data_IF_684626676949
#
_entry.id   IF_684626676949
#
_cell.length_a   1.000
_cell.length_b   1.000
_cell.length_c   1.000
_cell.angle_alpha   90.00
_cell.angle_beta   90.00
_cell.angle_gamma   90.00
#
_symmetry.space_group_name_H-M   'P 1'
#
loop_
_entity.id
_entity.type
_entity.pdbx_description
1 polymer ?
#
# COMPACT_ATOMS: atom_id res chain seq x y z
N UNK A 1 -15.20 -7.53 13.70
CA UNK A 1 -13.92 -7.08 13.56
C UNK A 1 -13.89 -7.55 11.53
N UNK A 2 -13.00 -7.00 10.71
CA UNK A 2 -12.82 -7.31 9.91
C UNK A 2 -11.46 -8.34 9.50
N UNK A 3 -11.69 -9.74 9.11
CA UNK A 3 -10.73 -11.21 8.80
C UNK A 3 -9.48 -10.16 7.74
N UNK A 4 -8.64 -9.54 8.36
CA UNK A 4 -7.39 -8.94 6.91
C UNK A 4 -6.47 -10.11 6.88
N UNK A 5 -6.72 -11.40 6.92
CA UNK A 5 -5.84 -12.39 6.09
C UNK A 5 -7.25 -12.99 5.04
N UNK A 6 -8.52 -13.01 5.43
CA UNK A 6 -9.31 -13.14 4.27
C UNK A 6 -9.52 -12.13 3.22
N UNK A 7 -9.30 -10.70 3.50
CA UNK A 7 -8.95 -9.44 2.59
C UNK A 7 -8.18 -10.25 1.88
N UNK A 8 -7.17 -10.35 2.58
CA UNK A 8 -5.46 -10.26 2.05
C UNK A 8 -5.47 -11.02 0.64
N UNK A 9 -5.89 -12.64 0.89
CA UNK A 9 -6.66 -13.47 -0.01
C UNK A 9 -7.38 -13.02 -1.32
N UNK A 10 -8.53 -12.29 -0.58
CA UNK A 10 -9.30 -11.58 -1.95
C UNK A 10 -8.61 -10.85 -2.89
N UNK A 11 -7.68 -9.54 -1.81
CA UNK A 11 -7.14 -8.67 -3.03
C UNK A 11 -5.43 -9.44 -3.61
N UNK A 12 -5.04 -10.80 -3.34
CA UNK A 12 -4.47 -11.65 -3.88
C UNK A 12 -5.27 -12.13 -5.40
N UNK A 13 -6.22 -12.82 -5.22
CA UNK A 13 -6.88 -13.47 -6.21
C UNK A 13 -7.42 -12.51 -6.96
N UNK A 14 -7.48 -11.04 -7.18
CA UNK A 14 -8.01 -10.39 -7.35
C UNK A 14 -7.34 -9.61 -8.55
N UNK A 15 -5.97 -10.02 -8.50
CA UNK A 15 -4.49 -9.44 -9.38
C UNK A 15 -4.37 -9.84 -10.24
N UNK A 16 -4.53 -9.67 -11.28
CA UNK A 16 -4.87 -10.02 -12.81
C UNK A 16 -4.15 -9.47 -13.97
N UNK A 17 -2.94 -8.53 -13.87
CA UNK A 17 -2.23 -8.49 -14.88
C UNK A 17 -0.59 -8.19 -13.86
N UNK A 18 -0.56 -9.75 -14.13
CA UNK A 18 1.28 -9.60 -13.15
C UNK A 18 1.75 -10.78 -13.77
N UNK A 19 2.87 -11.24 -14.18
CA UNK A 19 3.57 -12.84 -14.01
C UNK A 19 2.74 -13.87 -13.03
N UNK A 20 3.01 -14.90 -13.68
CA UNK A 20 2.65 -16.06 -12.64
C UNK A 20 3.74 -15.66 -10.93
N UNK A 21 3.39 -16.06 -9.67
CA UNK A 21 4.07 -16.26 -8.81
C UNK A 21 3.89 -17.39 -8.72
N UNK A 22 5.67 -17.52 -8.16
CA UNK A 22 5.90 -18.81 -7.53
C UNK A 22 5.61 -18.72 -5.79
N UNK A 23 5.32 -19.79 -5.00
CA UNK A 23 4.25 -19.88 -3.95
C UNK A 23 5.20 -18.99 -2.76
N UNK A 24 6.47 -19.36 -2.81
CA UNK A 24 7.63 -18.22 -1.95
C UNK A 24 7.16 -16.71 -2.43
N UNK A 25 6.95 -16.48 -3.67
CA UNK A 25 6.54 -15.04 -4.02
C UNK A 25 5.29 -14.55 -3.39
N UNK A 26 4.19 -15.54 -3.83
CA UNK A 26 2.38 -15.45 -3.26
C UNK A 26 3.05 -15.01 -1.74
N UNK A 27 3.55 -15.87 -0.62
CA UNK A 27 3.90 -15.32 0.71
C UNK A 27 4.43 -14.17 1.14
N UNK A 28 5.49 -13.61 0.00
CA UNK A 28 5.70 -12.24 0.24
C UNK A 28 4.99 -11.26 0.10
N UNK A 29 3.96 -11.37 -1.14
CA UNK A 29 2.98 -10.69 -1.65
C UNK A 29 2.23 -10.22 -0.86
N UNK A 30 1.58 -11.47 -0.30
CA UNK A 30 0.57 -11.15 1.36
C UNK A 30 0.84 -10.95 2.17
N UNK A 31 2.58 -10.52 2.51
CA UNK A 31 2.54 -10.08 4.04
C UNK A 31 2.97 -8.77 3.15
N UNK A 32 2.97 -8.44 1.76
CA UNK A 32 3.30 -6.77 1.39
C UNK A 32 1.53 -6.42 1.06
N UNK A 33 0.50 -7.01 0.56
CA UNK A 33 -0.51 -6.34 0.79
C UNK A 33 -1.05 -6.35 1.96
N UNK A 34 -0.86 -7.13 3.34
CA UNK A 34 -1.50 -6.90 5.01
C UNK A 34 -0.98 -5.97 5.09
N UNK A 35 0.41 -5.80 4.90
CA UNK A 35 1.30 -4.59 5.09
C UNK A 35 0.24 -3.16 5.19
N UNK A 36 -0.10 -2.80 4.01
CA UNK A 36 -0.87 -1.32 3.14
C UNK A 36 -1.85 -1.92 3.79
N UNK A 37 -2.59 -2.86 3.78
CA UNK A 37 -4.23 -2.67 4.48
C UNK A 37 -4.12 -2.79 6.05
N UNK A 38 -3.12 -3.03 6.85
CA UNK A 38 -3.26 -2.82 8.24
C UNK A 38 -2.99 -1.40 8.13
N UNK A 39 -1.90 -1.01 7.31
CA UNK A 39 -1.54 0.34 7.91
C UNK A 39 -2.45 1.74 7.36
N UNK A 40 -3.01 1.37 6.01
CA UNK A 40 -3.90 2.63 5.84
C UNK A 40 -5.00 2.47 5.62
N UNK A 41 -5.36 1.67 5.66
CA UNK A 41 -7.45 0.76 5.46
C UNK A 41 -7.81 0.35 7.14
N UNK A 42 -7.03 -0.44 7.79
CA UNK A 42 -7.59 -0.80 9.29
C UNK A 42 -6.93 -0.01 10.09
N UNK A 43 -5.76 0.70 10.12
CA UNK A 43 -5.33 1.50 11.34
C UNK A 43 -4.79 0.68 12.19
N UNK A 44 -4.50 -0.81 11.62
CA UNK A 44 -3.78 -2.15 12.53
C UNK A 44 -2.26 -1.60 13.01
N UNK A 45 -1.70 -1.13 13.90
CA UNK A 45 -0.19 -0.41 13.93
C UNK A 45 0.46 -1.66 14.30
N UNK A 46 -0.16 -2.55 15.30
CA UNK A 46 0.60 -3.69 15.82
C UNK A 46 0.85 -4.87 14.60
N UNK A 47 -0.34 -4.77 13.72
CA UNK A 47 0.21 -5.74 12.88
C UNK A 47 1.64 -5.37 11.75
N UNK A 48 1.32 -3.47 11.56
CA UNK A 48 2.13 -2.83 10.95
C UNK A 48 3.44 -3.10 11.50
N UNK A 49 3.77 -2.86 12.74
CA UNK A 49 4.99 -2.71 13.32
C UNK A 49 5.55 -4.53 13.28
N UNK A 50 4.64 -5.57 13.41
CA UNK A 50 5.50 -6.81 13.19
C UNK A 50 5.76 -7.40 12.26
N UNK A 51 5.64 -6.29 10.54
CA UNK A 51 6.07 -6.65 9.29
C UNK A 51 6.90 -5.83 8.76
N UNK A 52 7.40 -4.81 9.66
CA UNK A 52 8.49 -3.99 9.45
C UNK A 52 9.82 -3.95 10.40
N UNK A 53 11.04 -4.02 9.76
CA UNK A 53 12.41 -4.17 10.72
C UNK A 53 12.44 -3.03 11.37
N UNK A 54 12.33 -2.99 12.20
CA UNK A 54 13.03 -1.63 13.59
C UNK A 54 13.89 -0.81 12.65
N UNK A 55 14.97 -1.37 11.64
CA UNK A 55 15.77 0.37 11.19
C UNK A 55 15.09 0.09 9.88
N UNK A 56 13.91 -0.13 9.38
CA UNK A 56 13.59 -0.17 8.19
C UNK A 56 13.52 1.55 7.58
N UNK A 57 14.50 1.82 6.31
CA UNK A 57 14.78 2.67 5.79
C UNK A 57 13.91 3.24 4.62
N UNK A 58 13.79 4.27 4.61
CA UNK A 58 12.40 5.65 4.32
C UNK A 58 12.91 6.09 3.34
N UNK A 59 12.62 6.32 1.89
CA UNK A 59 13.05 7.44 0.86
C UNK A 59 11.78 8.33 0.48
N UNK A 60 10.87 7.92 0.87
CA UNK A 60 10.16 9.08 0.84
C UNK A 60 10.33 10.17 1.46
N UNK A 61 10.81 11.19 0.91
CA UNK A 61 10.97 12.80 1.49
C UNK A 61 10.23 13.12 2.98
N UNK A 62 8.88 13.15 2.73
CA UNK A 62 8.09 13.15 3.77
C UNK A 62 7.50 12.16 4.87
N UNK A 63 8.33 11.02 5.01
CA UNK A 63 8.43 10.15 6.28
C UNK A 63 9.60 9.61 6.40
N UNK A 64 10.20 9.50 7.75
CA UNK A 64 10.87 9.37 7.67
C UNK A 64 11.24 7.94 8.24
N UNK A 65 12.74 7.35 8.44
CA UNK A 65 12.74 5.86 8.85
C UNK A 65 12.19 4.88 10.12
N UNK A 66 11.77 3.78 10.05
CA UNK A 66 11.52 2.91 11.02
C UNK A 66 9.92 2.75 11.13
N UNK A 67 9.45 1.68 11.90
CA UNK A 67 7.84 1.69 11.64
C UNK A 67 6.75 2.63 12.30
N UNK A 68 7.49 3.88 13.17
CA UNK A 68 6.20 4.42 13.83
C UNK A 68 6.31 5.53 12.87
N UNK A 69 7.55 6.35 11.63
CA UNK A 69 7.47 7.00 10.92
C UNK A 69 6.14 6.73 10.01
N UNK A 70 6.17 5.42 9.08
CA UNK A 70 5.16 5.35 8.41
C UNK A 70 3.48 5.07 9.51
N UNK A 71 4.03 4.98 10.47
CA UNK A 71 2.18 4.84 11.03
C UNK A 71 2.12 6.00 11.66
N UNK A 72 2.98 7.19 11.71
CA UNK A 72 2.90 8.64 12.27
C UNK A 72 1.90 8.89 10.73
N UNK A 73 3.18 9.23 9.56
CA UNK A 73 2.23 9.30 7.95
C UNK A 73 0.71 8.99 7.95
N UNK A 74 0.45 7.49 8.20
CA UNK A 74 -0.63 7.19 8.04
C UNK A 74 -2.20 7.91 8.98
N UNK A 75 -1.56 7.90 10.70
CA UNK A 75 -2.31 8.93 11.44
C UNK A 75 -2.46 10.43 10.23
N UNK A 76 -1.67 11.13 10.57
CA UNK A 76 -2.02 12.38 9.74
C UNK A 76 -2.65 12.58 7.98
N UNK A 77 -2.37 11.63 7.53
CA UNK A 77 -3.31 11.16 6.33
C UNK A 77 -4.66 10.78 6.31
N UNK A 78 -4.88 10.14 7.60
CA UNK A 78 -6.46 9.93 8.07
C UNK A 78 -7.22 10.90 8.60
N UNK A 79 -6.52 11.77 9.48
CA UNK A 79 -6.80 12.94 9.96
C UNK A 79 -6.93 14.44 8.93
N UNK A 80 -6.08 14.19 7.91
CA UNK A 80 -6.49 15.10 6.89
C UNK A 80 -7.57 14.92 5.70
N UNK A 81 -7.71 13.80 5.69
CA UNK A 81 -9.01 13.11 4.94
C UNK A 81 -10.25 13.63 6.20
N UNK A 82 -9.86 12.99 7.00
CA UNK A 82 -11.15 13.08 8.16
C UNK A 82 -11.67 14.34 7.87
N UNK A 83 -10.92 15.71 8.24
CA UNK A 83 -10.86 17.24 8.66
C UNK A 83 -11.73 17.82 6.55
N UNK A 84 -10.87 17.02 5.73
CA UNK A 84 -11.54 17.45 4.25
C UNK A 84 -12.92 16.93 3.96
N UNK A 85 -13.32 15.85 4.79
CA UNK A 85 -14.53 15.05 4.37
C UNK A 85 -15.48 15.18 5.39
N UNK A 86 -15.42 16.60 6.25
CA UNK A 86 -16.20 16.62 7.84
C UNK A 86 -16.50 15.91 8.23
N UNK A 87 -15.39 14.94 8.46
CA UNK A 87 -15.22 13.37 9.26
C UNK A 87 -16.71 12.45 8.71
N UNK A 88 -16.80 12.43 7.64
CA UNK A 88 -18.28 11.49 6.88
C UNK A 88 -17.33 10.67 5.98
N UNK A 89 -15.68 10.70 6.07
CA UNK A 89 -15.33 9.54 5.01
C UNK A 89 -15.37 8.45 5.84
N UNK A 90 -15.54 7.21 4.81
CA UNK A 90 -15.60 5.88 4.87
C UNK A 90 -13.70 5.66 4.88
N UNK A 91 -13.74 4.15 5.28
CA UNK A 91 -12.04 3.44 5.10
C UNK A 91 -11.76 3.97 3.84
N UNK A 92 -10.70 4.12 3.67
CA UNK A 92 -9.59 4.72 2.66
C UNK A 92 -9.73 3.20 1.26
N UNK A 93 -9.75 3.00 -0.12
CA UNK A 93 -9.81 1.36 -0.68
C UNK A 93 -8.48 1.45 -1.63
N UNK A 94 -7.30 0.34 -1.27
CA UNK A 94 -6.42 0.35 -1.97
C UNK A 94 -6.62 -0.67 -3.08
N UNK A 95 -6.82 -0.30 -4.00
CA UNK A 95 -6.73 -1.37 -5.40
C UNK A 95 -5.42 -2.12 -6.22
N UNK A 96 -4.73 -3.02 -5.66
CA UNK A 96 -3.91 -3.41 -6.12
C UNK A 96 -4.17 -3.83 -7.77
N UNK A 97 -3.02 -3.24 -8.52
CA UNK A 97 -3.06 -3.05 -10.04
C UNK A 97 -2.17 -4.72 -10.30
N UNK A 98 -0.99 -4.52 -10.00
CA UNK A 98 -0.10 -5.37 -10.34
C UNK A 98 0.81 -5.21 -9.15
N UNK A 99 1.35 -6.58 -8.55
CA UNK A 99 2.73 -6.88 -8.17
C UNK A 99 3.63 -7.67 -9.06
N UNK A 100 5.13 -7.26 -8.91
CA UNK A 100 6.06 -8.04 -9.82
C UNK A 100 7.42 -8.17 -8.13
N UNK A 101 7.82 -9.13 -8.34
CA UNK A 101 9.13 -9.44 -7.53
C UNK A 101 10.45 -9.92 -8.14
N UNK A 102 11.62 -9.22 -8.07
CA UNK A 102 12.91 -9.33 -8.53
C UNK A 102 13.71 -9.42 -7.48
N UNK A 103 14.06 -10.67 -7.37
CA UNK A 103 15.14 -11.02 -5.90
C UNK A 103 14.70 -10.46 -4.95
N UNK A 104 15.01 -9.17 -4.44
CA UNK A 104 14.80 -9.04 -2.66
C UNK A 104 13.56 -7.69 -2.99
N UNK A 105 13.21 -7.30 -4.42
CA UNK A 105 12.59 -6.29 -4.82
C UNK A 105 11.00 -6.42 -4.98
N UNK A 106 10.22 -5.96 -4.19
CA UNK A 106 8.66 -6.13 -4.50
C UNK A 106 8.64 -4.73 -4.92
N UNK A 107 8.36 -5.03 -6.11
CA UNK A 107 7.38 -3.94 -6.85
C UNK A 107 5.61 -3.65 -6.58
N UNK A 108 4.97 -2.95 -6.58
CA UNK A 108 3.68 -2.68 -6.70
C UNK A 108 2.93 -1.22 -7.35
N UNK A 109 2.00 -1.27 -7.74
CA UNK A 109 1.15 -0.19 -8.12
C UNK A 109 -0.31 -0.35 -7.55
N UNK A 110 -0.61 0.46 -6.82
CA UNK A 110 -1.93 0.77 -6.34
C UNK A 110 -3.20 1.76 -6.85
N UNK A 111 -3.93 1.64 -6.74
CA UNK A 111 -4.63 2.86 -7.21
C UNK A 111 -5.76 3.10 -5.85
N UNK A 112 -5.33 3.97 -4.75
CA UNK A 112 -5.46 4.51 -3.46
C UNK A 112 -6.56 5.52 -4.23
N UNK A 113 -7.70 5.23 -3.14
CA UNK A 113 -9.28 6.02 -3.22
C UNK A 113 -9.25 6.79 -1.98
N UNK A 114 -9.26 7.65 -1.39
CA UNK A 114 -9.05 8.62 -0.27
C UNK A 114 -10.24 8.49 0.54
N UNK A 115 -11.16 8.54 0.12
CA UNK A 115 -12.77 8.86 0.01
C UNK A 115 -14.16 8.72 -1.25
N UNK A 116 -15.05 8.46 -1.01
CA UNK A 116 -16.30 8.67 -2.08
C UNK A 116 -16.17 9.64 -2.66
N UNK A 117 -15.51 9.35 -4.14
CA UNK A 117 -16.02 10.59 -4.79
C UNK A 117 -14.31 11.39 -5.32
N UNK A 118 -13.70 10.88 -4.74
CA UNK A 118 -12.41 10.62 -4.92
C UNK A 118 -11.65 10.14 -5.98
N UNK A 119 -11.33 10.84 -6.90
CA UNK A 119 -10.26 10.06 -7.74
C UNK A 119 -9.26 8.96 -7.17
N UNK A 120 -8.47 9.70 -6.83
CA UNK A 120 -7.21 8.92 -6.10
C UNK A 120 -6.26 8.95 -6.83
N UNK A 121 -5.05 8.25 -6.12
CA UNK A 121 -3.95 8.42 -6.40
C UNK A 121 -3.27 7.09 -7.16
N UNK A 122 -2.35 7.11 -7.98
CA UNK A 122 -1.81 6.51 -8.75
C UNK A 122 -0.60 6.05 -7.89
N UNK A 123 -0.08 5.16 -6.93
CA UNK A 123 0.67 4.42 -6.42
C UNK A 123 1.95 3.70 -6.79
N UNK A 124 3.17 3.89 -7.15
CA UNK A 124 4.46 3.01 -7.43
C UNK A 124 5.34 2.90 -5.75
N UNK A 125 5.47 2.07 -5.31
CA UNK A 125 5.86 1.60 -4.34
C UNK A 125 6.90 0.39 -4.66
N UNK A 126 7.79 0.49 -4.05
CA UNK A 126 8.97 -0.04 -4.42
C UNK A 126 9.66 -0.84 -2.34
N UNK A 127 9.70 -1.75 -2.03
CA UNK A 127 9.98 -2.64 -1.22
C UNK A 127 11.08 -3.36 -1.34
N UNK A 128 12.11 -3.43 -0.59
CA UNK A 128 13.19 -4.83 -0.44
C UNK A 128 12.50 -5.62 0.78
N UNK A 129 12.96 -6.55 0.25
CA UNK A 129 12.25 -7.88 1.41
C UNK A 129 13.52 -8.54 1.87
N UNK A 130 13.90 -9.42 2.94
CA UNK A 130 15.05 -9.43 3.41
C UNK A 130 14.98 -10.48 4.28
N UNK A 131 15.15 -11.08 4.65
CA UNK A 131 15.47 -11.95 6.14
C UNK A 131 13.62 -12.40 6.98
N UNK A 132 12.77 -12.35 5.69
CA UNK A 132 11.70 -12.38 6.73
C UNK A 132 10.71 -11.29 6.73
N UNK A 133 11.09 -10.12 6.31
CA UNK A 133 10.37 -8.57 7.00
C UNK A 133 10.80 -7.62 5.61
N UNK A 134 10.37 -6.33 5.65
CA UNK A 134 10.35 -5.06 4.68
C UNK A 134 11.27 -4.88 5.65
N UNK A 135 12.77 -4.30 4.56
CA UNK A 135 13.88 -3.75 5.12
C UNK A 135 13.80 -1.97 4.66
N UNK A 136 13.40 -2.19 3.93
CA UNK A 136 13.45 -0.75 2.72
C UNK A 136 12.70 -0.41 1.84
N UNK A 137 12.65 1.28 1.55
CA UNK A 137 10.98 1.23 0.61
C UNK A 137 11.10 2.44 0.36
N UNK A 138 10.43 2.88 -1.20
CA UNK A 138 10.78 4.32 -1.93
C UNK A 138 9.31 3.92 -2.34
N UNK A 139 8.90 4.93 -2.92
CA UNK A 139 7.76 5.35 -3.64
C UNK A 139 7.84 6.72 -4.47
N UNK A 140 6.94 6.56 -5.48
CA UNK A 140 6.11 7.62 -6.25
C UNK A 140 4.61 7.95 -6.71
N UNK A 141 3.92 8.76 -6.09
CA UNK A 141 2.92 9.20 -5.82
C UNK A 141 2.27 10.46 -7.19
N UNK A 142 1.10 9.96 -7.84
CA UNK A 142 0.67 10.88 -8.71
C UNK A 142 -0.62 10.71 -8.30
N UNK A 143 -1.64 12.39 -8.74
CA UNK A 143 -2.66 12.08 -8.78
C UNK A 143 -3.22 11.61 -10.18
N UNK A 144 -4.41 11.04 -9.67
CA UNK A 144 -5.82 10.22 -10.93
C UNK A 144 -5.71 11.52 -11.65
N UNK A 145 -5.50 11.54 -13.00
CA UNK A 145 -6.43 12.74 -13.78
C UNK A 145 -7.84 12.98 -14.28
N UNK A 146 -8.42 14.14 -13.89
CA UNK A 146 -10.09 13.81 -14.96
C UNK A 146 -9.75 13.57 -15.92
N UNK A 147 -8.81 13.78 -16.56
CA UNK A 147 -8.59 14.08 -18.06
C UNK A 147 -7.74 13.34 -18.91
N UNK A 148 -7.18 12.15 -19.54
CA UNK A 148 -5.98 11.50 -20.25
C UNK A 148 -6.77 11.81 -21.43
N UNK A 149 -4.77 12.18 -22.22
CA UNK A 149 -4.78 12.24 -23.74
C UNK A 149 -4.84 10.58 -24.28
N UNK A 150 -4.46 9.60 -23.19
CA UNK A 150 -5.07 8.00 -24.63
C UNK A 150 -6.16 7.88 -24.00
N UNK A 151 -6.37 7.05 -24.54
CA UNK A 151 -7.72 5.94 -23.84
C UNK A 151 -7.33 4.97 -22.65
N UNK A 152 -6.13 4.43 -22.68
CA UNK A 152 -5.53 3.42 -22.06
C UNK A 152 -5.70 3.54 -20.39
N UNK A 153 -5.75 5.09 -19.79
CA UNK A 153 -5.63 5.69 -19.01
C UNK A 153 -4.37 5.55 -18.33
N UNK A 154 -4.09 5.36 -16.75
CA UNK A 154 -3.01 5.73 -15.86
C UNK A 154 -2.46 4.14 -15.56
N UNK A 155 -3.38 3.71 -15.30
CA UNK A 155 -3.84 1.83 -14.88
C UNK A 155 -3.46 1.11 -15.45
#
# INVERSE_FOLDING_TARGET
MVDLEAEVELRYAALADQPPHTATQVAIIKKCLKLFLATFVYFDYDTTRSLLRGEYKQHNPEVGDGPESIIEFSQLANKKIQDLTGHTAERPDIRFKRILIDGDYVVLQSHVVRWKGDLGLNVFDMLRYKDGEFVEHWDSISQVPGQSKNDNGIF
#
